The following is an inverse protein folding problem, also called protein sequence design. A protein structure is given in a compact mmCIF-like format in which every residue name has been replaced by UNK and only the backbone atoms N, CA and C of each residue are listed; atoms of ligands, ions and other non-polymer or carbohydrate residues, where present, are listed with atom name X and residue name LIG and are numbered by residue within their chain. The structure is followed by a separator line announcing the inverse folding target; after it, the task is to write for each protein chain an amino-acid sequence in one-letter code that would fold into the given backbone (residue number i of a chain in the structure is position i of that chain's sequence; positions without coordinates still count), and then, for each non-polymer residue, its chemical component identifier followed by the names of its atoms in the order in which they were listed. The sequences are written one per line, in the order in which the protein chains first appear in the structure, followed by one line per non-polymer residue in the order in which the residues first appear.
data_IF_127695954407
#
_entry.id   IF_127695954407
#
_cell.length_a   1.000
_cell.length_b   1.000
_cell.length_c   1.000
_cell.angle_alpha   90.00
_cell.angle_beta   90.00
_cell.angle_gamma   90.00
#
_symmetry.space_group_name_H-M   'P 1'
#
loop_
_entity.id
_entity.type
_entity.pdbx_description
1 polymer ?
#
# COMPACT_ATOMS: atom_id res chain seq x y z
N UNK A 1 6.18 -13.41 -15.74
CA UNK A 1 6.73 -12.15 -15.41
C UNK A 1 7.87 -12.15 -14.75
N UNK A 2 8.90 -12.31 -14.63
CA UNK A 2 10.03 -10.78 -13.58
C UNK A 2 9.33 -10.19 -13.34
N UNK A 3 10.35 -9.65 -12.20
CA UNK A 3 10.20 -7.93 -11.83
C UNK A 3 10.31 -6.91 -12.69
N UNK A 4 11.75 -7.00 -13.39
CA UNK A 4 11.99 -6.42 -14.04
C UNK A 4 11.00 -5.93 -15.38
N UNK A 5 10.30 -7.24 -16.04
CA UNK A 5 9.29 -7.32 -17.41
C UNK A 5 8.13 -6.01 -16.45
N UNK A 6 7.90 -6.10 -15.27
CA UNK A 6 6.91 -4.79 -14.83
C UNK A 6 7.63 -3.56 -14.60
N UNK A 7 8.39 -3.33 -14.19
CA UNK A 7 9.15 -2.27 -13.54
C UNK A 7 10.57 -2.12 -14.32
N UNK A 8 11.28 -1.72 -15.46
CA UNK A 8 12.58 -2.44 -15.73
C UNK A 8 13.94 -1.36 -14.66
N UNK A 9 15.01 -2.18 -14.74
CA UNK A 9 15.95 -1.80 -13.34
C UNK A 9 16.38 -0.21 -13.85
N UNK A 10 16.29 0.63 -14.45
CA UNK A 10 16.65 1.36 -14.64
C UNK A 10 15.88 2.35 -14.86
N UNK A 11 14.20 2.12 -14.28
CA UNK A 11 12.83 3.02 -14.12
C UNK A 11 12.61 2.31 -12.47
N UNK A 12 12.72 3.76 -12.01
CA UNK A 12 12.13 3.99 -10.82
C UNK A 12 10.03 3.78 -10.71
N UNK A 13 9.96 3.96 -11.58
CA UNK A 13 8.27 4.34 -11.94
C UNK A 13 8.20 3.68 -13.19
N UNK A 14 6.81 3.02 -12.76
CA UNK A 14 5.60 2.96 -13.99
C UNK A 14 4.31 3.64 -14.19
N UNK A 15 3.80 3.42 -14.98
CA UNK A 15 2.13 4.36 -15.14
C UNK A 15 1.66 2.72 -15.13
N UNK A 16 -0.01 2.67 -14.42
CA UNK A 16 -0.57 1.51 -14.69
C UNK A 16 -1.98 1.90 -14.36
N UNK A 17 -3.01 2.00 -14.89
CA UNK A 17 -4.35 2.24 -15.29
C UNK A 17 -4.43 4.22 -14.92
N UNK A 18 -3.67 4.82 -15.18
CA UNK A 18 -3.65 5.84 -14.94
C UNK A 18 -2.54 6.30 -13.58
N UNK A 19 -2.59 5.88 -12.97
CA UNK A 19 -1.87 5.74 -11.46
C UNK A 19 -0.13 5.24 -11.61
N UNK A 20 0.62 5.96 -10.74
CA UNK A 20 1.86 6.03 -11.08
C UNK A 20 2.54 5.29 -9.54
N UNK A 21 3.73 3.96 -10.05
CA UNK A 21 3.59 3.08 -8.73
C UNK A 21 5.19 3.40 -8.98
N UNK A 22 5.75 3.29 -7.79
CA UNK A 22 7.26 3.48 -7.50
C UNK A 22 8.10 1.94 -7.77
N UNK A 23 9.06 2.10 -7.72
CA UNK A 23 10.29 0.60 -7.29
C UNK A 23 10.13 0.83 -5.91
N UNK A 24 9.72 -0.17 -4.95
CA UNK A 24 9.11 -0.21 -3.81
C UNK A 24 8.38 -0.42 -3.09
N UNK A 25 6.98 0.20 -3.90
CA UNK A 25 5.98 0.41 -3.12
C UNK A 25 5.13 0.03 -2.52
N UNK A 26 5.30 -1.63 -2.61
CA UNK A 26 4.96 -2.67 -2.23
C UNK A 26 5.43 -2.81 -0.82
N UNK A 27 6.72 -3.12 -1.25
CA UNK A 27 7.49 -2.90 0.37
C UNK A 27 7.40 -2.05 1.49
N UNK A 28 6.92 -0.89 0.97
CA UNK A 28 6.67 0.06 1.65
C UNK A 28 5.50 0.23 2.35
N UNK A 29 4.87 -0.70 1.25
CA UNK A 29 3.22 -1.12 2.28
C UNK A 29 3.39 -1.85 3.05
N UNK A 30 4.21 -2.97 3.22
CA UNK A 30 4.38 -4.17 3.73
C UNK A 30 4.91 -3.35 5.31
N UNK A 31 6.07 -2.77 5.10
CA UNK A 31 6.70 -2.13 6.06
C UNK A 31 6.03 -0.94 7.31
N UNK A 32 5.04 -0.23 6.37
CA UNK A 32 3.94 0.24 7.36
C UNK A 32 3.27 -0.35 8.21
N UNK A 33 2.44 -1.21 7.26
CA UNK A 33 1.93 -2.18 7.88
C UNK A 33 2.34 -2.92 9.52
N UNK A 34 3.20 -3.53 9.00
CA UNK A 34 4.16 -4.01 9.97
C UNK A 34 4.46 -3.18 11.36
N UNK A 35 4.72 -1.81 10.63
CA UNK A 35 4.96 -0.58 11.91
C UNK A 35 3.17 -0.43 12.77
N UNK A 36 2.48 -0.28 11.88
CA UNK A 36 0.90 -0.16 12.51
C UNK A 36 0.66 -1.41 13.27
N UNK A 37 1.43 -2.77 12.90
CA UNK A 37 0.82 -4.16 13.79
C UNK A 37 1.48 -4.31 15.22
N UNK A 38 2.74 -3.14 15.31
CA UNK A 38 3.64 -3.16 16.69
C UNK A 38 2.67 -2.34 18.22
N UNK A 39 2.45 -3.42 18.98
CA UNK A 39 1.84 -2.81 20.03
C UNK A 39 2.45 -1.52 21.00
N UNK A 40 3.46 -1.18 21.01
CA UNK A 40 3.97 -0.21 21.41
C UNK A 40 4.96 1.03 20.34
N UNK A 41 4.03 1.08 19.46
CA UNK A 41 4.07 2.79 18.71
C UNK A 41 3.95 4.10 19.43
N UNK A 42 5.23 5.04 19.22
CA UNK A 42 4.69 6.21 19.61
C UNK A 42 3.74 6.68 18.52
N UNK A 43 2.91 7.55 19.24
CA UNK A 43 1.46 7.95 18.30
C UNK A 43 1.67 8.89 17.25
N UNK A 44 2.54 9.77 17.02
CA UNK A 44 3.41 10.32 15.62
C UNK A 44 3.85 9.39 14.92
N UNK A 45 4.36 8.56 15.42
CA UNK A 45 5.36 7.53 14.06
C UNK A 45 4.27 6.84 13.85
N UNK A 46 2.86 6.52 14.79
CA UNK A 46 1.74 5.88 14.52
C UNK A 46 0.72 6.58 13.05
N UNK A 47 0.53 7.70 13.50
CA UNK A 47 -0.01 8.65 12.57
C UNK A 47 0.92 8.63 11.19
N UNK A 48 1.98 8.76 11.39
CA UNK A 48 2.71 8.99 9.72
C UNK A 48 2.84 7.67 8.83
N UNK A 49 2.86 6.35 9.81
CA UNK A 49 2.19 5.19 9.53
C UNK A 49 1.19 5.06 8.76
N UNK A 50 0.29 5.24 8.99
CA UNK A 50 -0.87 5.33 8.70
C UNK A 50 -1.07 6.20 7.34
N UNK A 51 -0.79 7.57 7.03
CA UNK A 51 -0.68 8.04 6.16
C UNK A 51 -0.12 7.32 5.23
N UNK A 52 1.32 7.74 5.36
CA UNK A 52 1.82 6.89 4.61
C UNK A 52 1.24 5.60 3.38
N UNK A 53 0.31 4.48 5.19
CA UNK A 53 0.03 3.53 3.65
C UNK A 53 -0.93 3.57 3.05
N UNK A 54 -2.05 4.95 3.41
CA UNK A 54 -2.92 5.09 2.68
C UNK A 54 -2.79 5.86 1.60
N UNK A 55 -1.28 6.45 1.67
CA UNK A 55 -0.92 7.31 0.27
C UNK A 55 -0.28 6.31 -0.92
N UNK A 56 -0.24 4.97 -0.35
CA UNK A 56 0.44 3.66 -1.00
C UNK A 56 -0.66 3.19 -1.94
N UNK A 57 -1.69 3.33 -1.16
CA UNK A 57 -3.23 2.36 -1.47
C UNK A 57 -3.83 2.68 -3.04
N UNK A 58 -3.76 3.80 -3.62
CA UNK A 58 -3.78 3.69 -5.01
C UNK A 58 -2.87 2.70 -6.13
N UNK A 59 -1.74 2.43 -5.16
CA UNK A 59 -0.51 1.68 -5.90
C UNK A 59 -1.15 0.30 -5.85
N UNK A 60 -1.07 -0.02 -4.98
CA UNK A 60 -1.14 -1.48 -4.21
C UNK A 60 -2.68 -1.69 -4.54
N UNK A 61 -3.62 -0.80 -5.05
CA UNK A 61 -5.28 -1.82 -5.62
C UNK A 61 -4.35 -1.64 -7.49
N UNK A 62 -3.93 -0.62 -7.49
CA UNK A 62 -4.03 -0.66 -9.12
C UNK A 62 -2.61 -1.77 -9.86
N UNK A 63 -1.72 -2.51 -8.89
CA UNK A 63 -1.06 -3.98 -8.59
C UNK A 63 -1.93 -5.13 -8.73
N UNK A 64 -3.51 -5.26 -8.37
CA UNK A 64 -4.31 -6.10 -8.12
C UNK A 64 -4.14 -7.15 -6.99
N UNK A 65 -2.96 -6.27 -5.97
CA UNK A 65 -2.59 -7.13 -5.25
C UNK A 65 -3.62 -7.27 -3.92
N UNK A 66 -4.43 -6.27 -4.00
CA UNK A 66 -5.87 -7.19 -2.57
C UNK A 66 -6.65 -8.03 -3.57
N UNK A 67 -6.50 -8.51 -5.03
CA UNK A 67 -7.52 -9.02 -5.31
C UNK A 67 -6.43 -10.78 -5.32
N UNK A 68 -5.63 -10.93 -5.02
CA UNK A 68 -5.17 -12.52 -4.26
C UNK A 68 -4.84 -12.34 -3.00
N UNK A 69 -4.94 -11.27 -2.22
CA UNK A 69 -3.92 -11.37 -0.61
C UNK A 69 -4.92 -10.50 -0.29
N UNK A 70 -5.35 -10.96 0.73
CA UNK A 70 -6.05 -10.57 2.22
C UNK A 70 -5.57 -9.90 3.72
N UNK A 71 -5.71 -8.33 4.21
CA UNK A 71 -4.69 -8.33 5.39
C UNK A 71 -5.37 -9.03 6.49
N UNK A 72 -4.84 -10.03 7.05
CA UNK A 72 -5.04 -10.54 7.86
C UNK A 72 -5.61 -10.07 9.58
N UNK A 73 -4.69 -8.85 9.56
CA UNK A 73 -5.02 -7.66 10.99
C UNK A 73 -6.61 -6.84 10.92
N UNK A 74 -7.36 -6.74 11.70
CA UNK A 74 -8.95 -6.73 11.61
C UNK A 74 -8.54 -4.99 11.35
N UNK A 75 -7.51 -3.86 12.03
CA UNK A 75 -7.26 -2.74 11.96
C UNK A 75 -7.02 -2.37 10.80
N UNK A 76 -5.75 -3.01 10.17
CA UNK A 76 -5.53 -2.93 8.51
C UNK A 76 -6.64 -2.74 7.52
N UNK A 77 -7.60 -3.69 8.10
CA UNK A 77 -8.77 -4.41 7.10
C UNK A 77 -9.70 -3.16 7.30
N UNK A 78 -9.96 -2.16 8.15
CA UNK A 78 -10.90 -1.57 8.68
C UNK A 78 -9.69 -0.12 7.84
N UNK A 79 -9.16 0.13 7.94
CA UNK A 79 -7.78 1.46 7.60
C UNK A 79 -8.20 1.64 6.47
N UNK A 80 -7.82 0.38 5.18
CA UNK A 80 -8.07 0.19 3.80
C UNK A 80 -9.55 -0.33 3.65
N UNK A 81 -10.47 -0.46 4.05
CA UNK A 81 -11.99 -0.55 3.91
C UNK A 81 -12.75 1.49 3.74
N UNK A 82 -11.97 1.75 5.15
CA UNK A 82 -12.17 3.15 4.97
C UNK A 82 -11.92 4.39 4.34
N UNK A 83 -9.97 4.03 3.33
CA UNK A 83 -9.63 4.48 1.81
C UNK A 83 -10.61 4.32 1.34
N UNK A 84 -10.99 2.92 1.14
CA UNK A 84 -12.19 2.19 -0.21
C UNK A 84 -12.96 2.89 -0.23
N UNK A 85 -13.58 3.67 0.96
CA UNK A 85 -15.23 4.42 1.06
C UNK A 85 -14.96 6.02 0.87
N UNK A 86 -14.07 6.35 1.27
CA UNK A 86 -13.80 7.97 1.04
C UNK A 86 -13.37 7.98 -0.31
N UNK A 87 -12.60 7.12 -1.22
CA UNK A 87 -12.44 7.24 -2.38
C UNK A 87 -13.59 6.90 -3.60
N UNK A 88 -14.57 6.59 -3.04
CA UNK A 88 -15.96 5.88 -3.98
C UNK A 88 -15.81 5.19 -4.15
N UNK A 89 -14.95 3.88 -3.99
CA UNK A 89 -14.93 3.02 -4.70
C UNK A 89 -14.88 1.05 -3.93
N UNK A 90 -15.69 1.29 -3.30
CA UNK A 90 -16.60 0.37 -2.31
C UNK A 90 -17.51 -0.58 -3.21
#
# INVERSE_FOLDING_TARGET
MKAEDILPDRQDRIRLGGVEIRKGSVGAFIANARLLLEEELPAAQRRQAEEDLRALLPAIRALGLLELFELRDARLRTLVADWENAAGRS
#
